data_IF_013560911733
#
_entry.id   IF_013560911733
#
_cell.length_a   1.000
_cell.length_b   1.000
_cell.length_c   1.000
_cell.angle_alpha   90.00
_cell.angle_beta   90.00
_cell.angle_gamma   90.00
#
_symmetry.space_group_name_H-M   'P 1'
#
loop_
_entity.id
_entity.type
_entity.pdbx_description
1 polymer ?
#
# COMPACT_ATOMS: atom_id res chain seq x y z
N UNK A 1 3.21 16.53 -12.31
CA UNK A 1 1.75 15.64 -11.66
C UNK A 1 2.14 15.47 -10.29
N UNK A 2 2.97 14.74 -10.32
CA UNK A 2 3.77 14.24 -8.99
C UNK A 2 3.61 15.10 -7.27
N UNK A 3 4.41 15.99 -8.21
CA UNK A 3 4.75 17.64 -6.98
C UNK A 3 3.50 17.79 -6.56
N UNK A 4 2.33 17.56 -6.93
CA UNK A 4 0.65 18.74 -6.65
C UNK A 4 0.36 17.48 -5.55
N UNK A 5 0.43 16.13 -5.92
CA UNK A 5 0.40 14.85 -5.17
C UNK A 5 0.65 14.92 -4.12
N UNK A 6 2.45 15.37 -3.88
CA UNK A 6 2.43 15.37 -2.55
C UNK A 6 2.06 16.24 -1.92
N UNK A 7 2.01 18.05 -2.63
CA UNK A 7 1.73 19.06 -1.62
C UNK A 7 0.09 19.02 -1.32
N UNK A 8 -0.53 18.75 -2.04
CA UNK A 8 -1.65 18.38 -1.87
C UNK A 8 -1.91 17.23 -0.29
N UNK A 9 -1.18 15.99 -0.56
CA UNK A 9 -0.55 15.32 0.77
C UNK A 9 -0.01 16.10 2.03
N UNK A 10 0.13 16.86 1.99
CA UNK A 10 1.10 17.86 2.13
C UNK A 10 0.45 19.10 3.70
N UNK A 11 -1.08 19.24 2.91
CA UNK A 11 -1.50 20.24 2.85
C UNK A 11 -2.90 19.67 3.63
N UNK A 12 -3.23 18.49 3.07
CA UNK A 12 -3.93 17.61 4.27
C UNK A 12 -3.33 17.43 5.51
N UNK A 13 -2.21 17.01 5.72
CA UNK A 13 -1.52 16.42 6.70
C UNK A 13 -1.89 17.43 7.60
N UNK A 14 -1.60 18.59 7.15
CA UNK A 14 -1.04 20.37 7.87
C UNK A 14 -2.49 20.78 8.38
N UNK A 15 -3.52 20.52 7.96
CA UNK A 15 -4.64 21.25 8.00
C UNK A 15 -5.01 20.27 8.93
N UNK A 16 -5.24 18.75 8.94
CA UNK A 16 -5.17 17.47 9.88
C UNK A 16 -4.99 17.79 11.42
N UNK A 17 -3.16 18.05 11.22
CA UNK A 17 -2.87 18.69 12.49
C UNK A 17 -3.48 19.84 13.57
N UNK A 18 -4.25 20.84 13.07
CA UNK A 18 -4.66 22.10 13.36
C UNK A 18 -5.87 21.54 13.72
N UNK A 19 -6.64 20.39 13.42
CA UNK A 19 -8.22 20.19 13.71
C UNK A 19 -8.18 19.21 15.04
N UNK A 20 -9.40 19.54 15.88
CA UNK A 20 -9.53 18.82 17.10
C UNK A 20 -9.96 17.19 16.41
N UNK A 21 -9.62 16.81 17.33
CA UNK A 21 -9.89 14.97 17.35
C UNK A 21 -11.87 14.90 17.16
N UNK A 22 -12.47 15.03 16.35
CA UNK A 22 -13.69 15.12 16.34
C UNK A 22 -14.27 14.50 14.48
N UNK A 23 -15.70 13.83 14.58
CA UNK A 23 -15.51 13.21 13.64
C UNK A 23 -16.77 14.32 12.56
N UNK A 24 -16.46 15.38 12.72
CA UNK A 24 -16.68 16.42 11.96
C UNK A 24 -15.39 16.77 11.02
N UNK A 25 -14.09 16.68 11.97
CA UNK A 25 -13.11 16.72 11.04
C UNK A 25 -12.89 15.18 9.83
N UNK A 26 -13.15 14.24 10.06
CA UNK A 26 -13.23 12.77 8.98
C UNK A 26 -14.13 13.43 8.20
N UNK A 27 -15.34 14.05 8.40
CA UNK A 27 -16.29 14.08 7.84
C UNK A 27 -16.01 15.30 6.70
N UNK A 28 -15.54 16.20 6.95
CA UNK A 28 -14.88 17.32 6.53
C UNK A 28 -13.93 17.03 5.19
N UNK A 29 -13.05 15.50 5.62
CA UNK A 29 -11.98 15.05 4.79
C UNK A 29 -13.33 14.18 3.85
N UNK A 30 -13.65 13.33 4.21
CA UNK A 30 -14.98 12.99 2.97
C UNK A 30 -15.17 13.69 1.84
N UNK A 31 -16.03 15.10 2.40
CA UNK A 31 -16.53 15.82 1.45
C UNK A 31 -15.29 16.82 0.57
N UNK A 32 -14.68 16.61 0.73
CA UNK A 32 -12.85 17.27 -0.11
C UNK A 32 -12.63 16.11 -1.12
N UNK A 33 -12.57 15.06 -0.39
CA UNK A 33 -11.83 14.14 -0.81
C UNK A 33 -12.80 13.43 -1.84
N UNK A 34 -14.58 13.24 -1.88
CA UNK A 34 -15.61 13.28 -2.90
C UNK A 34 -15.87 14.53 -3.96
N UNK A 35 -15.40 15.26 -3.45
CA UNK A 35 -15.19 16.73 -4.49
C UNK A 35 -14.12 17.07 -5.23
N UNK A 36 -12.78 15.82 -4.99
CA UNK A 36 -11.69 15.88 -5.85
C UNK A 36 -11.74 14.52 -6.57
N UNK A 37 -13.06 14.09 -6.36
CA UNK A 37 -13.44 12.32 -6.93
C UNK A 37 -14.43 12.99 -8.43
N UNK A 38 -14.96 13.67 -7.86
CA UNK A 38 -16.03 14.11 -8.72
C UNK A 38 -15.29 15.05 -10.04
N UNK A 39 -14.53 15.79 -9.30
CA UNK A 39 -13.41 16.60 -10.30
C UNK A 39 -13.21 16.05 -11.24
N UNK A 40 -12.36 15.03 -10.43
CA UNK A 40 -11.17 14.26 -11.29
C UNK A 40 -12.17 13.15 -12.30
N UNK A 41 -12.79 13.05 -12.21
CA UNK A 41 -14.08 12.39 -12.80
C UNK A 41 -14.77 13.06 -14.24
N UNK A 42 -15.26 14.41 -13.68
CA UNK A 42 -15.13 15.24 -14.65
C UNK A 42 -14.03 16.00 -15.69
N UNK A 43 -13.35 15.89 -14.77
CA UNK A 43 -11.97 16.08 -15.82
C UNK A 43 -11.72 15.07 -17.00
N UNK A 44 -12.20 14.07 -16.43
CA UNK A 44 -11.97 12.41 -17.56
C UNK A 44 -12.18 13.07 -19.03
N UNK A 45 -13.11 13.53 -19.26
CA UNK A 45 -13.86 13.73 -20.31
C UNK A 45 -13.16 15.05 -21.10
N UNK A 46 -12.22 15.42 -20.77
CA UNK A 46 -11.13 16.46 -21.44
C UNK A 46 -9.88 15.75 -21.19
N UNK A 47 -9.31 15.41 -20.40
CA UNK A 47 -8.24 15.19 -19.95
C UNK A 47 -7.96 13.43 -19.53
N UNK A 48 -7.64 12.10 -20.30
CA UNK A 48 -8.23 11.12 -19.75
C UNK A 48 -7.41 10.45 -18.57
N UNK A 49 -8.38 9.90 -17.47
CA UNK A 49 -7.45 9.47 -16.17
C UNK A 49 -6.91 8.41 -17.09
N UNK A 50 -5.52 8.77 -17.01
CA UNK A 50 -4.62 7.45 -17.38
C UNK A 50 -3.50 7.61 -16.24
N UNK A 51 -2.74 6.05 -15.40
CA UNK A 51 -1.88 5.54 -14.22
C UNK A 51 -0.61 5.98 -14.79
N UNK A 52 -0.67 5.52 -16.20
CA UNK A 52 0.98 5.22 -17.00
C UNK A 52 1.64 6.84 -16.89
N UNK A 53 0.58 7.51 -17.56
CA UNK A 53 1.10 8.65 -18.18
C UNK A 53 1.00 9.60 -16.51
N UNK A 54 0.52 9.34 -15.46
CA UNK A 54 0.26 10.37 -14.45
C UNK A 54 -0.32 11.55 -14.52
N UNK A 55 -1.53 11.68 -15.75
CA UNK A 55 -2.48 12.42 -15.61
C UNK A 55 -2.79 13.55 -14.63
N UNK A 56 -3.20 14.96 -14.81
CA UNK A 56 -3.74 15.61 -14.21
C UNK A 56 -5.25 15.34 -13.44
N UNK A 57 -5.38 14.71 -14.06
CA UNK A 57 -7.00 13.79 -13.87
C UNK A 57 -7.01 12.58 -12.92
N UNK A 58 -5.88 12.29 -13.43
CA UNK A 58 -5.50 11.02 -12.48
C UNK A 58 -5.16 11.47 -11.17
N UNK A 59 -4.54 12.34 -11.05
CA UNK A 59 -3.90 13.34 -9.60
C UNK A 59 -4.84 13.62 -8.89
N UNK A 60 -6.03 14.40 -9.47
CA UNK A 60 -6.99 14.82 -8.54
C UNK A 60 -7.57 13.48 -8.25
N UNK A 61 -8.02 12.88 -9.23
CA UNK A 61 -8.80 11.39 -8.28
C UNK A 61 -8.52 10.59 -8.04
N UNK A 62 -6.82 10.31 -7.67
CA UNK A 62 -6.36 9.55 -6.81
C UNK A 62 -5.91 10.30 -5.63
N UNK A 63 -5.73 11.59 -5.47
CA UNK A 63 -5.51 12.25 -3.74
C UNK A 63 -7.31 12.59 -3.69
N UNK A 64 -7.83 12.50 -3.92
CA UNK A 64 -9.54 11.99 -3.50
C UNK A 64 -10.23 10.98 -3.18
N UNK A 65 -9.49 9.46 -3.20
CA UNK A 65 -9.28 8.32 -3.53
C UNK A 65 -8.35 8.50 -1.80
N UNK A 66 -7.43 8.87 -1.77
CA UNK A 66 -6.54 8.88 -0.35
C UNK A 66 -6.72 9.68 0.97
N UNK A 67 -8.05 11.32 0.49
CA UNK A 67 -8.13 11.84 1.67
C UNK A 67 -10.14 10.53 1.80
N UNK A 68 -10.21 10.22 1.15
CA UNK A 68 -11.61 9.20 2.04
C UNK A 68 -11.09 8.35 2.63
N UNK A 69 -10.00 7.55 2.17
CA UNK A 69 -9.16 6.39 2.64
C UNK A 69 -8.48 6.85 4.15
N UNK A 70 -8.03 8.38 4.59
CA UNK A 70 -7.53 9.06 5.18
C UNK A 70 -8.75 9.23 6.47
N UNK A 71 -9.53 9.45 6.12
CA UNK A 71 -10.64 9.73 6.83
C UNK A 71 -11.26 8.75 7.27
N UNK A 72 -11.33 7.25 6.49
CA UNK A 72 -11.80 6.93 7.40
C UNK A 72 -10.92 5.90 8.52
N UNK A 73 -9.68 6.23 8.19
CA UNK A 73 -8.67 5.68 8.90
C UNK A 73 -8.44 6.70 10.21
N UNK A 74 -8.77 8.11 9.97
CA UNK A 74 -8.81 9.00 10.99
C UNK A 74 -9.82 8.54 11.94
N UNK A 75 -11.50 8.53 11.69
CA UNK A 75 -12.51 8.37 12.18
C UNK A 75 -12.91 6.86 12.93
N UNK A 76 -11.78 5.86 12.31
CA UNK A 76 -11.74 4.55 12.99
C UNK A 76 -10.74 4.06 14.14
N UNK A 77 -9.69 5.35 14.44
CA UNK A 77 -8.34 4.61 15.40
C UNK A 77 -8.79 6.23 16.12
N UNK A 78 -8.48 7.35 15.48
CA UNK A 78 -8.25 8.41 16.13
C UNK A 78 -9.87 8.87 17.32
N UNK A 79 -10.85 8.76 16.12
CA UNK A 79 -11.93 9.37 16.89
C UNK A 79 -12.69 7.92 17.80
N UNK A 80 -13.15 6.90 17.01
CA UNK A 80 -13.43 5.57 17.45
C UNK A 80 -12.28 4.76 18.68
N UNK A 81 -11.33 4.98 18.80
CA UNK A 81 -10.27 4.42 19.84
C UNK A 81 -10.14 2.69 19.23
N UNK A 82 -10.38 2.43 18.02
CA UNK A 82 -10.02 1.08 17.39
C UNK A 82 -8.87 0.81 17.28
N UNK A 83 -7.86 0.98 18.09
CA UNK A 83 -6.48 1.24 17.82
C UNK A 83 -5.88 -0.64 17.81
N UNK A 84 -6.70 -1.69 18.09
CA UNK A 84 -6.07 -2.81 18.10
C UNK A 84 -6.55 -3.23 16.72
N UNK A 85 -7.70 -2.80 15.38
CA UNK A 85 -7.13 -2.93 13.93
C UNK A 85 -5.93 -2.02 13.18
N UNK A 86 -5.94 -0.78 13.74
CA UNK A 86 -5.00 -0.21 13.49
C UNK A 86 -3.38 -1.15 13.52
N UNK A 87 -3.01 -1.34 14.40
CA UNK A 87 -1.47 -2.46 14.98
C UNK A 87 -1.36 -3.12 14.39
N UNK A 88 -1.83 -4.08 13.36
CA UNK A 88 -0.98 -4.76 12.13
C UNK A 88 -0.67 -3.61 11.30
N UNK A 89 -1.14 -2.57 10.87
CA UNK A 89 -0.95 -1.55 9.90
C UNK A 89 0.24 -0.58 10.42
N UNK A 90 0.34 -0.95 11.43
CA UNK A 90 1.45 0.16 12.27
C UNK A 90 2.81 -0.53 12.33
N UNK A 91 2.51 -2.01 12.58
CA UNK A 91 4.43 -2.64 12.28
C UNK A 91 4.67 -2.60 11.19
N UNK A 92 3.87 -2.60 10.18
CA UNK A 92 4.02 -2.29 8.43
C UNK A 92 4.35 -1.29 8.05
N UNK A 93 3.88 -0.07 8.60
CA UNK A 93 4.24 0.94 8.57
C UNK A 93 5.33 1.91 9.05
N UNK A 94 5.55 1.52 10.21
CA UNK A 94 6.93 1.73 11.38
C UNK A 94 8.36 1.31 10.46
N UNK A 95 8.40 -0.13 9.52
CA UNK A 95 9.60 0.18 8.47
C UNK A 95 8.99 0.08 7.36
N UNK A 96 8.21 0.91 6.72
CA UNK A 96 7.58 0.85 5.55
C UNK A 96 8.83 1.06 4.43
N UNK A 97 9.64 1.84 4.47
CA UNK A 97 10.92 1.89 3.45
C UNK A 97 12.18 0.22 3.73
N UNK A 98 12.41 -0.46 5.07
CA UNK A 98 13.18 -1.31 5.22
C UNK A 98 12.21 -2.70 4.27
N UNK A 99 11.14 -2.69 4.58
CA UNK A 99 9.80 -3.70 3.54
C UNK A 99 10.09 -3.53 2.10
N UNK A 100 10.01 -1.91 1.48
CA UNK A 100 10.19 -1.81 0.11
C UNK A 100 11.59 -2.18 -0.50
N UNK A 101 12.37 -1.73 0.07
CA UNK A 101 13.97 -2.29 -0.07
C UNK A 101 14.20 -3.66 -0.14
N UNK A 102 14.04 -3.89 0.78
CA UNK A 102 13.94 -5.54 1.17
C UNK A 102 13.37 -6.58 0.43
N UNK A 103 11.89 -6.53 0.52
CA UNK A 103 10.93 -6.99 -0.76
C UNK A 103 11.67 -7.23 -2.21
N UNK A 104 11.93 -6.16 -2.08
CA UNK A 104 12.51 -5.84 -3.87
C UNK A 104 13.84 -6.33 -3.72
N UNK A 105 14.59 -6.32 -3.03
CA UNK A 105 15.95 -7.41 -3.19
C UNK A 105 15.13 -8.47 -3.26
N UNK A 106 15.06 -9.35 -2.55
CA UNK A 106 14.62 -10.44 -2.39
C UNK A 106 14.31 -10.95 -3.38
N UNK A 107 13.16 -10.15 -4.24
CA UNK A 107 12.26 -10.67 -5.48
C UNK A 107 13.48 -10.87 -6.62
N UNK A 108 14.60 -9.75 -6.24
CA UNK A 108 15.72 -9.50 -7.56
C UNK A 108 16.57 -11.11 -7.32
N UNK A 109 16.60 -11.09 -6.15
CA UNK A 109 17.38 -12.55 -5.79
C UNK A 109 17.05 -13.53 -6.36
N UNK A 110 15.90 -13.77 -6.00
CA UNK A 110 14.70 -14.90 -6.29
C UNK A 110 14.89 -15.03 -7.68
N UNK A 111 14.81 -14.12 -8.56
CA UNK A 111 14.79 -13.86 -9.74
C UNK A 111 16.19 -14.79 -10.59
N UNK A 112 17.69 -14.08 -9.64
CA UNK A 112 18.67 -14.33 -10.41
C UNK A 112 19.40 -15.56 -9.82
N UNK A 113 18.77 -16.82 -8.96
CA UNK A 113 19.20 -17.48 -8.52
C UNK A 113 18.58 -18.67 -9.01
N UNK A 114 18.48 -19.19 -10.04
CA UNK A 114 17.77 -20.30 -10.88
C UNK A 114 18.31 -21.80 -10.25
N UNK A 115 17.59 -22.18 -9.69
CA UNK A 115 17.46 -23.76 -9.45
C UNK A 115 17.66 -25.06 -10.53
N UNK A 116 18.25 -25.59 -10.42
CA UNK A 116 18.41 -26.59 -12.34
C UNK A 116 19.37 -26.40 -13.13
N UNK A 117 20.09 -27.56 -13.50
CA UNK A 117 20.87 -27.76 -13.80
C UNK A 117 20.37 -27.94 -15.77
N UNK A 118 20.61 -26.99 -16.83
CA UNK A 118 20.36 -27.19 -18.13
C UNK A 118 19.52 -25.90 -18.47
N UNK A 119 19.09 -25.50 -19.96
CA UNK A 119 18.64 -24.70 -20.28
C UNK A 119 17.21 -24.32 -20.27
N UNK A 120 16.72 -25.13 -19.66
CA UNK A 120 15.09 -24.95 -18.95
C UNK A 120 14.98 -24.76 -17.43
N UNK A 121 16.60 -23.91 -16.68
CA UNK A 121 16.73 -23.69 -15.11
C UNK A 121 15.37 -22.93 -14.84
N UNK A 122 14.48 -23.19 -14.56
CA UNK A 122 13.37 -22.52 -14.13
C UNK A 122 13.84 -21.25 -12.47
N UNK A 123 13.21 -20.21 -12.30
CA UNK A 123 13.65 -19.41 -11.18
C UNK A 123 13.34 -20.02 -9.80
N UNK A 124 13.77 -20.01 -8.76
CA UNK A 124 13.42 -20.53 -7.03
C UNK A 124 12.35 -19.85 -6.89
N UNK A 125 11.35 -18.40 -7.71
CA UNK A 125 10.60 -18.27 -7.22
C UNK A 125 8.93 -18.98 -8.23
N UNK A 126 9.86 -19.75 -9.26
CA UNK A 126 8.85 -20.53 -10.23
C UNK A 126 8.64 -21.42 -9.49
N UNK A 127 9.69 -22.00 -9.04
CA UNK A 127 9.51 -23.45 -9.03
C UNK A 127 9.12 -23.39 -7.36
N UNK A 128 8.75 -22.65 -6.08
CA UNK A 128 8.45 -22.82 -4.88
C UNK A 128 6.64 -22.44 -5.70
N UNK A 129 6.24 -21.56 -6.49
CA UNK A 129 5.11 -21.55 -7.07
C UNK A 129 4.73 -22.59 -7.41
N UNK A 130 5.29 -23.54 -8.68
CA UNK A 130 4.41 -24.29 -9.55
C UNK A 130 4.64 -25.78 -8.39
N UNK A 131 5.62 -25.80 -7.64
CA UNK A 131 5.88 -27.50 -6.41
C UNK A 131 4.80 -27.42 -5.80
N UNK A 132 4.88 -26.15 -4.71
CA UNK A 132 3.80 -25.91 -3.56
C UNK A 132 2.94 -25.43 -3.80
N UNK A 133 2.60 -24.42 -4.51
CA UNK A 133 0.78 -24.14 -4.44
C UNK A 133 0.29 -24.08 -5.29
N UNK A 134 0.79 -24.40 -6.64
CA UNK A 134 0.06 -24.96 -8.46
C UNK A 134 -0.25 -25.98 -7.57
N UNK A 135 0.71 -27.22 -7.06
CA UNK A 135 0.21 -28.60 -7.29
C UNK A 135 -0.97 -29.07 -5.94
N UNK A 136 -1.06 -28.39 -4.84
CA UNK A 136 -2.02 -28.19 -3.65
C UNK A 136 -3.75 -28.11 -3.94
N UNK A 137 -3.49 -26.18 -5.07
CA UNK A 137 -4.42 -25.56 -4.69
C UNK A 137 -5.36 -25.03 -6.38
N UNK A 138 -4.37 -25.54 -7.55
CA UNK A 138 -4.30 -24.91 -8.61
C UNK A 138 -4.12 -23.77 -8.92
N UNK A 139 -4.02 -22.99 -10.43
CA UNK A 139 -3.60 -21.88 -10.92
C UNK A 139 -4.27 -20.90 -9.93
N UNK A 140 -5.17 -20.97 -9.82
CA UNK A 140 -6.18 -19.26 -9.70
C UNK A 140 -6.33 -19.31 -7.32
N UNK A 141 -6.56 -20.63 -6.82
CA UNK A 141 -5.93 -20.50 -5.70
C UNK A 141 -4.82 -20.65 -5.18
N UNK A 142 -3.59 -20.80 -5.94
CA UNK A 142 -2.10 -20.94 -5.98
C UNK A 142 -2.26 -19.20 -5.85
N UNK A 143 -2.29 -18.73 -6.44
CA UNK A 143 -1.55 -17.38 -7.05
C UNK A 143 -2.18 -16.62 -5.55
N UNK A 144 -3.13 -16.92 -4.85
CA UNK A 144 -3.95 -15.65 -4.08
C UNK A 144 -3.49 -16.58 -2.95
N UNK A 145 -3.29 -17.71 -2.46
CA UNK A 145 -2.49 -18.27 -1.48
C UNK A 145 -1.13 -17.93 -1.41
N UNK A 146 -0.20 -17.44 -2.69
CA UNK A 146 0.87 -17.30 -2.52
C UNK A 146 1.39 -15.71 -1.95
N UNK A 147 0.35 -14.78 -2.46
CA UNK A 147 -0.01 -13.47 -2.26
C UNK A 147 -0.48 -13.70 -0.44
N UNK A 148 -0.91 -14.18 -0.22
CA UNK A 148 -1.14 -14.39 1.16
C UNK A 148 0.31 -14.83 2.20
N UNK A 149 0.57 -15.72 1.73
CA UNK A 149 2.09 -15.73 2.26
C UNK A 149 3.16 -15.00 2.38
N UNK A 150 3.48 -14.59 1.28
CA UNK A 150 4.60 -13.71 1.26
C UNK A 150 3.96 -12.45 2.02
N UNK A 151 2.11 -12.07 2.12
CA UNK A 151 2.46 -11.04 3.26
C UNK A 151 2.48 -11.23 4.47
N UNK A 152 2.37 -12.18 5.03
CA UNK A 152 2.34 -12.75 5.95
C UNK A 152 3.84 -13.09 6.11
N UNK A 153 4.59 -13.72 5.90
CA UNK A 153 6.07 -14.17 5.73
C UNK A 153 6.57 -12.46 6.06
N UNK A 154 6.28 -11.38 5.46
CA UNK A 154 6.58 -9.92 5.68
C UNK A 154 6.44 -9.44 7.05
N UNK A 155 5.06 -9.52 7.33
CA UNK A 155 4.53 -9.27 8.70
C UNK A 155 4.91 -9.93 9.92
N UNK A 156 5.24 -11.14 9.74
CA UNK A 156 6.43 -11.92 10.78
C UNK A 156 7.24 -11.21 11.16
N UNK A 157 8.35 -11.44 10.02
CA UNK A 157 9.75 -9.95 10.08
C UNK A 157 9.86 -8.94 10.89
N UNK A 158 8.63 -8.18 10.01
CA UNK A 158 8.44 -6.93 10.29
C UNK A 158 7.97 -6.60 12.05
N UNK A 159 7.13 -7.88 12.25
CA UNK A 159 6.43 -8.00 13.65
C UNK A 159 7.54 -8.17 14.69
N UNK A 160 8.41 -8.76 14.31
CA UNK A 160 9.88 -10.05 14.78
C UNK A 160 10.92 -8.30 15.45
N UNK A 161 10.89 -7.48 14.14
CA UNK A 161 11.92 -5.90 14.22
C UNK A 161 11.02 -5.24 15.00
N UNK A 162 9.35 -5.09 15.05
CA UNK A 162 8.81 -4.08 16.03
C UNK A 162 9.04 -4.56 17.36
N UNK A 163 8.79 -6.08 17.77
CA UNK A 163 9.32 -6.24 19.24
C UNK A 163 10.66 -6.21 19.75
N UNK A 164 11.33 -5.93 19.07
CA UNK A 164 12.52 -5.82 19.59
C UNK A 164 12.78 -4.00 18.99
N UNK A 165 11.81 -3.44 18.91
CA UNK A 165 12.07 -1.89 18.92
C UNK A 165 13.28 -1.25 17.86
N UNK A 166 13.73 -2.37 16.61
CA UNK A 166 14.42 -1.70 15.49
C UNK A 166 13.21 -0.89 14.59
N UNK A 167 13.85 0.07 14.82
CA UNK A 167 13.61 1.66 13.95
C UNK A 167 14.44 1.61 12.70
N UNK A 168 14.28 1.32 11.67
CA UNK A 168 15.26 1.79 10.40
C UNK A 168 14.47 2.63 9.69
N UNK A 169 15.40 4.16 10.08
CA UNK A 169 14.96 5.42 9.40
C UNK A 169 16.34 5.77 8.46
N UNK A 170 15.76 5.76 7.50
CA UNK A 170 17.07 6.75 6.31
C UNK A 170 16.79 8.35 6.57
#
# INVERSE_FOLDING_TARGET
PAVVTVLAGYFVGDWLRHQPIQSRTSLGLVLFGLGCLGLGWVWDFWFPINKQLWTSSYVVFSAGWSMVLLAACYELIEVRGFRQWGWPLEVMGLNAIFLFVASGLVVRILYRTKVGTGDNAVSTYTWIYENLFRSWAGAMNGSLIFAIVNVLLWWVILYGMYRRRWLIRI
#
